data_IF_030107216135
#
_entry.id   IF_030107216135
#
_cell.length_a   1.000
_cell.length_b   1.000
_cell.length_c   1.000
_cell.angle_alpha   90.00
_cell.angle_beta   90.00
_cell.angle_gamma   90.00
#
_symmetry.space_group_name_H-M   'P 1'
#
loop_
_entity.id
_entity.type
_entity.pdbx_description
1 polymer ?
#
# COMPACT_ATOMS: atom_id res chain seq x y z
N UNK A 1 -22.09 -11.66 -5.36
CA UNK A 1 -20.63 -11.29 -5.59
C UNK A 1 -20.19 -10.42 -5.89
N UNK A 2 -19.52 -9.88 -4.54
CA UNK A 2 -18.62 -8.29 -5.21
C UNK A 2 -17.65 -8.76 -7.11
N UNK A 3 -17.87 -8.15 -7.79
CA UNK A 3 -16.88 -7.40 -9.10
C UNK A 3 -16.19 -6.88 -9.38
N UNK A 4 -15.50 -6.34 -7.93
CA UNK A 4 -14.52 -5.29 -7.78
C UNK A 4 -13.52 -6.02 -8.56
N UNK A 5 -12.48 -4.78 -9.16
CA UNK A 5 -11.20 -5.07 -9.72
C UNK A 5 -10.26 -4.49 -9.39
N UNK A 6 -9.39 -5.48 -8.65
CA UNK A 6 -7.55 -5.36 -8.17
C UNK A 6 -7.28 -4.74 -9.29
N UNK A 7 -6.53 -3.23 -9.34
CA UNK A 7 -5.94 -2.63 -10.35
C UNK A 7 -4.66 -1.51 -9.75
N UNK A 8 -3.68 -1.77 -10.34
CA UNK A 8 -2.26 -1.11 -9.63
C UNK A 8 -2.39 0.63 -9.76
N UNK A 9 -3.69 1.09 -10.95
CA UNK A 9 -3.15 2.47 -10.62
C UNK A 9 -4.86 2.96 -10.31
N UNK A 10 -5.62 1.91 -9.96
CA UNK A 10 -6.84 1.80 -9.40
C UNK A 10 -7.18 3.60 -8.33
N UNK A 11 -7.68 4.49 -8.05
CA UNK A 11 -7.42 5.60 -7.37
C UNK A 11 -7.54 5.09 -5.60
N UNK A 12 -6.68 6.02 -5.16
CA UNK A 12 -7.08 5.86 -3.80
C UNK A 12 -8.38 6.65 -3.12
N UNK A 13 -9.21 6.45 -2.64
CA UNK A 13 -10.59 6.79 -2.12
C UNK A 13 -10.63 6.44 -0.45
N UNK A 14 -10.13 8.06 0.34
CA UNK A 14 -10.32 7.55 1.67
C UNK A 14 -11.78 6.89 2.06
N UNK A 15 -11.51 6.11 4.04
CA UNK A 15 -12.43 5.46 3.93
C UNK A 15 -13.30 4.76 3.09
N UNK A 16 -12.69 4.20 1.81
CA UNK A 16 -13.67 3.48 1.09
C UNK A 16 -12.88 2.36 0.47
N UNK A 17 -11.91 2.87 -0.41
CA UNK A 17 -10.99 1.88 -1.24
C UNK A 17 -9.71 2.27 -1.30
N UNK A 18 -8.69 1.13 -1.76
CA UNK A 18 -7.50 1.45 -2.55
C UNK A 18 -7.21 0.33 -2.85
N UNK A 19 -6.26 0.73 -4.46
CA UNK A 19 -5.73 -0.54 -5.66
C UNK A 19 -7.37 -1.37 -6.02
N UNK A 20 -8.73 -0.63 -5.98
CA UNK A 20 -9.82 -1.31 -5.90
C UNK A 20 -10.45 -2.24 -4.94
N UNK A 21 -9.85 -2.35 -4.41
CA UNK A 21 -10.17 -3.23 -2.79
C UNK A 21 -11.16 -2.07 -2.15
N UNK A 22 -12.27 -2.58 -1.98
CA UNK A 22 -13.31 -1.98 -0.94
C UNK A 22 -13.05 -2.36 0.50
N UNK A 23 -13.49 -1.55 1.52
CA UNK A 23 -13.31 -1.63 2.65
C UNK A 23 -14.66 -2.48 2.86
N UNK A 24 -14.48 -3.14 4.16
CA UNK A 24 -16.27 -3.54 4.62
C UNK A 24 -16.48 -5.26 3.89
N UNK A 25 -15.64 -5.35 2.67
CA UNK A 25 -16.06 -7.02 1.90
C UNK A 25 -15.28 -7.67 2.91
N UNK A 26 -16.25 -9.19 2.78
CA UNK A 26 -16.01 -10.41 3.43
C UNK A 26 -14.83 -11.04 3.02
N UNK A 27 -13.60 -11.57 3.45
CA UNK A 27 -12.58 -12.51 3.23
C UNK A 27 -13.33 -13.53 2.15
N UNK A 28 -14.30 -14.37 2.14
CA UNK A 28 -14.54 -14.97 1.13
C UNK A 28 -14.87 -14.76 -0.21
N UNK A 29 -15.65 -13.13 -0.09
CA UNK A 29 -15.74 -12.64 -1.41
C UNK A 29 -14.58 -11.69 -1.92
N UNK A 30 -14.07 -11.24 -1.25
CA UNK A 30 -12.76 -11.04 -1.37
C UNK A 30 -11.71 -11.87 -2.41
N UNK A 31 -11.21 -13.29 -1.63
CA UNK A 31 -10.65 -14.83 -2.45
C UNK A 31 -11.56 -15.12 -3.49
N UNK A 32 -12.82 -14.83 -3.90
CA UNK A 32 -13.29 -15.35 -5.22
C UNK A 32 -13.36 -14.29 -6.06
N UNK A 33 -12.26 -12.50 -5.58
CA UNK A 33 -11.67 -12.14 -6.46
C UNK A 33 -10.52 -12.19 -7.06
N UNK A 34 -9.86 -12.59 -5.99
CA UNK A 34 -8.18 -12.86 -5.45
C UNK A 34 -8.17 -14.35 -6.47
N UNK A 35 -9.01 -14.85 -6.48
CA UNK A 35 -8.63 -16.33 -7.63
C UNK A 35 -8.64 -15.81 -8.96
N UNK A 36 -9.29 -14.93 -9.41
CA UNK A 36 -9.04 -14.30 -11.04
C UNK A 36 -7.63 -14.06 -11.31
N UNK A 37 -6.92 -13.95 -10.49
CA UNK A 37 -5.27 -13.03 -10.42
C UNK A 37 -4.81 -13.92 -10.63
N UNK A 38 -4.91 -15.11 -10.19
CA UNK A 38 -3.81 -16.33 -9.69
C UNK A 38 -2.75 -16.41 -11.08
N UNK A 39 -1.55 -16.44 -11.28
CA UNK A 39 -0.46 -17.03 -12.10
C UNK A 39 0.24 -18.20 -12.47
N UNK A 40 0.50 -18.41 -11.05
CA UNK A 40 1.11 -19.38 -10.22
C UNK A 40 0.58 -19.73 -9.00
N UNK A 41 -0.05 -20.79 -9.29
CA UNK A 41 -1.01 -21.52 -7.66
C UNK A 41 0.16 -22.20 -6.64
N UNK A 42 1.00 -22.71 -7.35
CA UNK A 42 1.68 -23.68 -6.82
C UNK A 42 2.85 -22.45 -6.04
N UNK A 43 3.19 -21.55 -6.33
CA UNK A 43 3.94 -20.39 -5.90
C UNK A 43 3.51 -19.41 -4.94
N UNK A 44 1.97 -19.25 -5.16
CA UNK A 44 0.94 -18.30 -4.58
C UNK A 44 1.69 -17.01 -5.62
N UNK A 45 1.70 -17.18 -6.54
CA UNK A 45 2.05 -15.72 -7.49
C UNK A 45 0.72 -15.20 -8.29
N UNK A 46 -0.21 -14.11 -8.04
CA UNK A 46 -0.66 -13.18 -8.30
C UNK A 46 -0.18 -11.72 -9.37
N UNK A 47 -1.22 -12.03 -10.32
CA UNK A 47 -0.58 -10.49 -10.99
C UNK A 47 -1.85 -9.52 -10.89
N UNK A 48 -1.97 -8.76 -10.61
CA UNK A 48 -3.16 -7.70 -10.60
C UNK A 48 -3.28 -6.76 -12.40
N UNK A 49 -4.13 -6.13 -12.52
CA UNK A 49 -4.26 -5.41 -13.39
C UNK A 49 -3.34 -4.13 -13.58
N UNK A 50 -2.60 -4.14 -14.46
CA UNK A 50 -1.16 -3.32 -14.43
C UNK A 50 -0.37 -3.58 -13.12
N UNK A 51 -0.26 -4.74 -12.40
CA UNK A 51 0.85 -5.20 -11.34
C UNK A 51 1.93 -5.33 -12.14
N UNK A 52 3.17 -5.32 -11.23
CA UNK A 52 4.34 -6.62 -11.11
C UNK A 52 3.47 -8.12 -10.85
N UNK A 53 4.33 -9.22 -11.20
CA UNK A 53 3.93 -10.63 -10.00
C UNK A 53 4.13 -10.45 -9.01
N UNK A 54 3.45 -10.84 -8.18
CA UNK A 54 3.57 -10.64 -6.89
C UNK A 54 3.61 -11.78 -6.07
N UNK A 55 4.15 -12.27 -4.88
CA UNK A 55 4.02 -13.18 -3.90
C UNK A 55 2.83 -13.08 -2.81
N UNK A 56 2.13 -13.55 -2.89
CA UNK A 56 0.96 -14.04 -1.48
C UNK A 56 1.67 -14.50 -0.17
N UNK A 57 1.71 -13.68 0.73
CA UNK A 57 1.46 -14.57 1.99
C UNK A 57 -0.11 -14.35 2.73
N UNK A 58 -0.31 -15.51 3.43
CA UNK A 58 -1.76 -15.10 3.97
C UNK A 58 -1.56 -15.79 5.53
N UNK A 59 -2.29 -15.18 6.97
CA UNK A 59 -2.16 -15.04 8.28
C UNK A 59 -3.38 -14.96 8.33
N UNK A 60 -4.53 -15.69 9.29
CA UNK A 60 -5.45 -16.00 10.28
C UNK A 60 -5.49 -15.97 11.33
N UNK A 61 -6.04 -15.48 12.45
CA UNK A 61 -5.99 -16.02 13.80
C UNK A 61 -7.60 -16.68 13.77
N UNK A 62 -8.14 -17.13 14.63
CA UNK A 62 -9.35 -17.79 15.21
C UNK A 62 -10.12 -16.93 14.59
N UNK A 63 -10.25 -15.89 14.90
CA UNK A 63 -11.17 -14.40 15.00
C UNK A 63 -11.45 -14.04 13.90
N UNK A 64 -10.77 -13.94 12.71
CA UNK A 64 -10.27 -13.82 11.44
C UNK A 64 -9.98 -12.24 11.46
N UNK A 65 -8.97 -12.24 12.27
CA UNK A 65 -7.41 -10.87 12.78
C UNK A 65 -6.66 -11.54 11.62
N UNK A 66 -5.98 -10.66 10.96
CA UNK A 66 -5.05 -10.66 9.91
C UNK A 66 -4.63 -10.05 8.59
N UNK A 67 -4.41 -10.97 7.58
CA UNK A 67 -4.94 -10.70 5.98
C UNK A 67 -4.17 -11.31 5.03
N UNK A 68 -3.38 -10.55 4.42
CA UNK A 68 -3.26 -11.01 2.72
C UNK A 68 -1.70 -10.13 2.59
N UNK A 69 -0.69 -10.39 2.74
CA UNK A 69 0.79 -9.56 2.54
C UNK A 69 1.02 -10.19 0.66
N UNK A 70 1.35 -9.06 0.23
CA UNK A 70 1.88 -9.30 -1.47
C UNK A 70 2.90 -8.72 -1.47
N UNK A 71 4.39 -8.89 -2.05
CA UNK A 71 5.63 -9.12 -1.76
C UNK A 71 6.42 -9.14 -3.50
N UNK A 72 6.59 -8.25 -4.10
CA UNK A 72 7.21 -8.12 -5.61
C UNK A 72 8.74 -9.10 -5.76
N UNK A 73 8.07 -9.74 -6.86
CA UNK A 73 9.09 -11.34 -7.07
C UNK A 73 10.34 -10.65 -8.19
N UNK A 74 10.32 -10.06 -8.53
CA UNK A 74 11.13 -9.47 -9.33
C UNK A 74 11.84 -8.46 -8.85
N UNK A 75 13.15 -8.90 -7.86
CA UNK A 75 13.74 -7.58 -7.23
C UNK A 75 14.41 -6.92 -8.05
N UNK A 76 14.44 -7.28 -9.32
CA UNK A 76 15.46 -5.77 -9.73
C UNK A 76 14.16 -4.11 -10.08
N UNK A 77 12.98 -4.65 -9.93
CA UNK A 77 11.96 -3.61 -9.89
C UNK A 77 11.98 -2.88 -8.35
N UNK A 78 12.95 -3.17 -7.41
CA UNK A 78 13.29 -2.24 -5.90
C UNK A 78 14.31 -1.75 -6.44
N UNK A 79 14.95 -1.34 -7.14
CA UNK A 79 16.35 -0.64 -7.78
C UNK A 79 17.45 -0.71 -6.68
N UNK A 80 17.16 -2.05 -6.32
CA UNK A 80 18.21 -2.25 -4.76
C UNK A 80 19.81 -1.78 -5.02
N UNK A 81 20.24 -2.09 -6.21
CA UNK A 81 21.52 -1.78 -7.02
C UNK A 81 22.16 0.15 -6.67
N UNK A 82 21.05 1.09 -6.33
CA UNK A 82 21.28 2.23 -6.07
C UNK A 82 22.30 2.24 -4.69
N UNK A 83 21.66 1.15 -3.81
CA UNK A 83 22.02 1.18 -2.02
C UNK A 83 22.58 -0.08 -1.79
N UNK A 84 22.67 -0.97 -2.12
CA UNK A 84 22.85 -2.25 -1.49
C UNK A 84 23.75 -2.60 -2.43
N UNK A 85 24.43 -3.75 -2.33
CA UNK A 85 25.35 -4.46 -2.66
C UNK A 85 24.82 -6.09 -3.20
N UNK A 86 23.52 -6.37 -2.44
CA UNK A 86 23.06 -7.48 -2.74
C UNK A 86 21.25 -7.38 -2.86
N UNK A 87 20.67 -8.41 -4.08
CA UNK A 87 19.24 -7.88 -3.55
C UNK A 87 18.57 -8.65 -2.66
N UNK A 88 19.18 -9.63 -1.75
CA UNK A 88 18.87 -10.18 -0.44
C UNK A 88 19.29 -9.01 1.27
N UNK A 89 20.20 -7.59 0.40
CA UNK A 89 20.18 -6.86 1.27
C UNK A 89 18.67 -6.48 2.37
N UNK A 90 18.83 -6.38 3.93
CA UNK A 90 17.83 -6.37 4.40
C UNK A 90 17.03 -4.87 4.59
N UNK A 91 17.53 -4.33 3.86
CA UNK A 91 17.31 -2.78 3.42
C UNK A 91 16.48 -3.30 2.14
N UNK A 92 16.36 -3.73 1.30
CA UNK A 92 15.33 -4.41 0.31
C UNK A 92 14.14 -4.48 0.53
N UNK A 93 13.08 -3.42 0.52
CA UNK A 93 11.76 -3.55 0.21
C UNK A 93 11.11 -4.74 -0.49
N UNK A 94 10.33 -5.01 -0.38
CA UNK A 94 9.40 -5.49 -1.18
C UNK A 94 8.22 -5.91 -1.16
N UNK A 95 8.01 -5.58 0.11
CA UNK A 95 5.85 -4.92 0.37
C UNK A 95 5.59 -4.25 -0.69
N UNK A 96 4.62 -4.38 -1.26
CA UNK A 96 3.41 -3.83 -2.18
C UNK A 96 2.39 -3.35 -1.85
N UNK A 97 1.91 -4.76 -1.10
CA UNK A 97 0.46 -4.32 -0.96
C UNK A 97 0.19 -5.33 0.34
N UNK A 98 -0.56 -4.57 1.33
CA UNK A 98 -1.28 -5.60 2.01
C UNK A 98 -2.65 -5.37 2.40
N UNK A 99 -3.33 -6.25 2.92
CA UNK A 99 -4.68 -6.20 2.60
C UNK A 99 -5.36 -6.61 4.29
N UNK A 100 -5.76 -6.16 4.94
CA UNK A 100 -5.83 -6.52 6.66
C UNK A 100 -7.22 -6.81 7.09
N UNK A 101 -7.56 -7.89 7.70
CA UNK A 101 -9.04 -7.90 7.90
C UNK A 101 -9.25 -8.18 9.66
N UNK A 102 -10.09 -7.85 9.90
CA UNK A 102 -10.77 -7.71 11.53
C UNK A 102 -12.27 -8.53 11.48
N UNK A 103 -12.70 -9.36 11.87
CA UNK A 103 -13.46 -10.37 11.81
C UNK A 103 -14.36 -10.57 10.74
N UNK A 104 -13.30 -11.35 10.12
CA UNK A 104 -13.42 -11.64 8.72
C UNK A 104 -13.67 -10.63 7.63
N UNK A 105 -14.02 -9.85 7.65
CA UNK A 105 -13.39 -8.18 6.68
C UNK A 105 -12.38 -7.51 6.52
N UNK A 106 -12.16 -6.96 5.32
CA UNK A 106 -11.44 -5.91 4.91
C UNK A 106 -11.49 -4.67 5.87
N UNK A 107 -10.86 -4.43 6.97
CA UNK A 107 -10.82 -3.33 7.46
C UNK A 107 -10.05 -2.11 7.01
N UNK A 108 -8.72 -2.50 6.40
CA UNK A 108 -7.80 -1.58 5.94
C UNK A 108 -6.97 -2.57 4.79
N UNK A 109 -6.43 -1.52 4.12
CA UNK A 109 -5.62 -1.74 2.49
C UNK A 109 -4.26 -0.62 2.62
N UNK A 110 -3.24 -1.31 2.71
CA UNK A 110 -1.86 -0.14 2.67
C UNK A 110 -1.04 -1.03 1.52
N UNK A 111 -0.63 0.43 1.35
CA UNK A 111 0.41 0.34 0.08
C UNK A 111 1.93 0.79 0.29
N UNK A 112 2.86 0.05 0.07
CA UNK A 112 4.72 0.82 -0.26
C UNK A 112 5.11 0.86 -1.29
N UNK A 113 5.91 1.93 -1.04
CA UNK A 113 6.88 1.81 -2.45
C UNK A 113 7.88 1.49 -2.00
N UNK A 114 8.07 0.30 -2.90
CA UNK A 114 9.32 -0.42 -2.66
C UNK A 114 10.17 -0.22 -3.18
N UNK A 115 10.00 0.62 -4.64
CA UNK A 115 11.72 1.29 -5.37
C UNK A 115 12.24 2.01 -4.24
N UNK A 116 13.75 2.10 -4.73
CA UNK A 116 14.75 2.43 -4.11
C UNK A 116 14.72 3.56 -4.72
N UNK A 117 15.05 4.87 -5.04
CA UNK A 117 14.88 6.27 -6.00
C UNK A 117 15.73 7.18 -5.23
N UNK A 118 16.58 7.63 -6.34
CA UNK A 118 17.54 8.39 -6.39
C UNK A 118 16.47 10.03 -5.90
N UNK A 119 17.47 10.77 -5.45
CA UNK A 119 16.71 12.12 -5.20
C UNK A 119 15.76 12.89 -6.59
N UNK A 120 14.57 13.20 -6.10
CA UNK A 120 13.75 13.91 -7.27
C UNK A 120 13.48 12.70 -8.28
N UNK A 121 13.47 11.57 -8.30
CA UNK A 121 12.86 10.31 -8.94
C UNK A 121 11.55 9.88 -8.42
N UNK A 122 10.28 9.47 -9.24
CA UNK A 122 8.94 9.34 -8.45
C UNK A 122 9.21 7.37 -9.30
N UNK A 123 8.15 6.55 -8.56
CA UNK A 123 8.40 5.35 -8.51
C UNK A 123 7.46 5.16 -10.03
N UNK A 124 8.07 3.95 -11.11
CA UNK A 124 7.10 3.71 -11.86
C UNK A 124 6.47 2.38 -11.71
N UNK A 125 7.01 1.32 -10.90
CA UNK A 125 6.53 -0.29 -10.77
C UNK A 125 5.41 -0.45 -9.70
N UNK A 126 6.17 0.36 -8.35
CA UNK A 126 4.81 0.56 -7.13
C UNK A 126 4.11 1.07 -7.42
N UNK A 127 2.73 1.05 -6.78
CA UNK A 127 1.38 1.34 -6.65
C UNK A 127 0.94 2.78 -7.14
N UNK A 128 0.53 3.10 -8.43
CA UNK A 128 0.23 4.19 -9.13
C UNK A 128 -0.91 4.93 -8.85
N UNK A 129 -1.90 4.49 -8.17
CA UNK A 129 -3.02 5.11 -7.85
C UNK A 129 -2.74 6.31 -6.84
N UNK A 130 -3.97 7.85 -7.46
CA UNK A 130 -3.72 8.75 -6.90
C UNK A 130 -4.73 9.10 -6.07
N UNK A 131 -4.94 9.76 -5.06
CA UNK A 131 -5.80 10.64 -4.29
C UNK A 131 -6.67 11.71 -5.44
N UNK A 132 -8.04 12.33 -4.98
CA UNK A 132 -8.85 12.41 -5.86
C UNK A 132 -7.97 14.17 -6.33
N UNK A 133 -6.86 14.88 -5.14
CA UNK A 133 -5.77 16.29 -5.96
C UNK A 133 -4.86 15.34 -6.58
N UNK A 134 -4.72 14.18 -6.99
CA UNK A 134 -3.23 13.74 -8.08
C UNK A 134 -2.29 13.73 -6.55
N UNK A 135 -2.15 13.66 -5.63
CA UNK A 135 -1.56 13.13 -4.54
C UNK A 135 -1.16 11.41 -4.43
N UNK A 136 0.12 11.03 -4.29
CA UNK A 136 0.16 9.20 -4.04
C UNK A 136 1.69 8.79 -3.77
N UNK A 137 2.01 8.24 -3.88
CA UNK A 137 3.21 7.72 -3.31
C UNK A 137 4.87 8.41 -4.25
N UNK A 138 5.55 8.60 -3.26
CA UNK A 138 6.60 9.50 -3.95
C UNK A 138 6.30 11.06 -4.19
N UNK A 139 5.03 11.32 -3.55
CA UNK A 139 4.36 12.74 -3.80
C UNK A 139 5.06 13.43 -2.51
N UNK A 140 5.34 14.70 -1.80
CA UNK A 140 5.52 15.18 -0.83
C UNK A 140 4.42 14.95 0.26
N UNK A 141 4.41 14.64 1.33
CA UNK A 141 3.75 14.54 2.70
C UNK A 141 2.68 15.93 3.00
N UNK A 142 3.77 17.34 2.72
CA UNK A 142 3.29 18.03 2.83
C UNK A 142 2.39 18.80 1.97
N UNK A 143 1.86 18.13 0.53
CA UNK A 143 0.88 18.00 -0.06
C UNK A 143 -0.30 18.03 0.84
N UNK A 144 -0.47 17.22 0.87
CA UNK A 144 -1.99 17.19 1.87
C UNK A 144 -2.34 18.00 2.62
N UNK A 145 -1.52 19.01 3.51
CA UNK A 145 -2.38 20.15 3.78
C UNK A 145 -3.11 20.97 3.50
N UNK A 146 -3.29 21.34 2.49
CA UNK A 146 -4.60 21.99 1.66
C UNK A 146 -5.41 21.76 2.08
N UNK A 147 -5.71 20.02 2.48
CA UNK A 147 -6.57 19.35 2.30
C UNK A 147 -7.32 18.59 3.27
N UNK A 148 -6.57 18.70 4.57
CA UNK A 148 -6.60 17.95 5.60
C UNK A 148 -5.54 18.47 6.56
N UNK A 149 -5.88 18.40 8.01
CA UNK A 149 -4.84 18.22 8.99
C UNK A 149 -4.09 17.11 9.05
N UNK A 150 -2.83 16.93 9.86
CA UNK A 150 -2.06 15.87 10.24
C UNK A 150 -1.33 16.09 11.49
N UNK A 151 -2.04 14.76 11.98
CA UNK A 151 -1.29 14.35 13.41
C UNK A 151 -0.60 12.80 13.10
N UNK A 152 0.87 13.67 12.97
CA UNK A 152 1.81 13.00 13.56
C UNK A 152 1.68 11.91 15.02
N UNK A 153 1.79 10.41 14.66
CA UNK A 153 2.36 9.68 16.07
C UNK A 153 3.40 9.24 15.86
N UNK A 154 4.44 9.57 16.92
CA UNK A 154 5.46 8.91 16.88
C UNK A 154 5.67 7.83 17.47
N UNK A 155 5.20 6.95 17.82
CA UNK A 155 5.19 5.41 18.32
C UNK A 155 5.24 4.94 16.64
N UNK A 156 3.90 5.11 16.28
CA UNK A 156 3.87 4.39 14.63
C UNK A 156 4.67 5.06 13.99
N UNK A 157 5.05 6.11 13.88
CA UNK A 157 5.84 6.99 12.93
C UNK A 157 4.93 7.08 11.43
N UNK A 158 3.79 7.18 11.47
CA UNK A 158 2.46 8.06 10.34
C UNK A 158 2.06 9.15 10.73
N UNK A 159 1.22 9.55 9.75
CA UNK A 159 0.54 10.75 9.80
C UNK A 159 -0.76 10.47 9.47
N UNK A 160 -1.83 10.71 10.71
CA UNK A 160 -3.44 10.74 10.40
C UNK A 160 -3.62 11.82 10.08
N UNK A 161 -4.66 11.49 8.72
CA UNK A 161 -5.45 12.51 8.37
C UNK A 161 -6.83 12.60 9.41
N UNK A 162 -7.19 14.13 9.30
CA UNK A 162 -8.83 14.13 10.06
C UNK A 162 -9.49 13.34 9.33
N UNK A 163 -10.82 13.27 9.83
CA UNK A 163 -12.34 12.55 10.03
C UNK A 163 -12.94 12.60 8.80
N UNK A 164 -13.19 14.26 8.31
CA UNK A 164 -13.49 14.51 7.11
C UNK A 164 -12.86 14.19 5.68
N UNK A 165 -11.73 13.91 5.68
CA UNK A 165 -10.80 13.76 4.75
C UNK A 165 -10.77 12.00 4.60
N UNK A 166 -11.22 11.38 5.41
CA UNK A 166 -11.72 10.15 5.95
C UNK A 166 -10.75 8.96 6.09
N UNK A 167 -10.24 9.90 7.32
CA UNK A 167 -8.70 8.54 7.80
C UNK A 167 -7.22 8.17 7.28
N UNK A 168 -7.37 8.50 6.09
CA UNK A 168 -6.05 8.09 5.38
C UNK A 168 -4.99 8.43 6.72
N UNK A 169 -4.24 6.89 6.15
CA UNK A 169 -2.86 7.47 7.44
C UNK A 169 -1.74 7.32 5.61
N UNK A 170 -0.64 7.93 6.24
CA UNK A 170 0.42 8.28 5.51
C UNK A 170 1.57 8.50 6.06
N UNK A 171 2.65 7.43 5.65
CA UNK A 171 4.21 7.76 6.31
C UNK A 171 4.93 8.04 5.32
N UNK A 172 6.18 8.66 5.78
CA UNK A 172 7.18 8.92 5.28
C UNK A 172 9.30 8.95 5.71
N UNK A 173 9.69 9.70 6.31
CA UNK A 173 10.84 9.59 6.91
C UNK A 173 10.60 9.46 8.15
N UNK A 174 10.01 8.96 8.64
CA UNK A 174 9.58 8.15 10.25
C UNK A 174 9.89 9.62 11.39
N UNK A 175 9.43 10.46 10.69
CA UNK A 175 9.63 11.85 11.95
C UNK A 175 8.88 13.17 11.43
N UNK A 176 8.27 14.11 12.50
CA UNK A 176 7.33 15.24 12.56
C UNK A 176 7.64 16.26 10.84
N UNK A 177 6.81 16.23 10.06
CA UNK A 177 6.97 17.35 9.25
C UNK A 177 7.55 18.93 9.39
N UNK A 178 7.74 19.10 10.69
CA UNK A 178 8.54 20.03 11.14
C UNK A 178 10.25 20.31 11.35
N UNK A 179 10.30 18.92 11.43
CA UNK A 179 11.55 18.06 11.55
C UNK A 179 12.31 17.78 10.39
N UNK A 180 11.57 17.44 9.16
CA UNK A 180 11.19 17.72 7.98
C UNK A 180 10.44 17.59 6.83
N UNK A 181 10.74 18.36 6.68
CA UNK A 181 9.32 18.98 5.28
C UNK A 181 9.18 18.52 4.19
N UNK A 182 10.47 17.72 3.96
CA UNK A 182 10.29 17.46 2.34
C UNK A 182 10.28 15.85 2.33
N UNK A 183 9.80 15.19 3.35
CA UNK A 183 8.84 13.77 3.26
C UNK A 183 8.23 13.53 1.71
N UNK A 184 8.46 12.50 1.52
CA UNK A 184 7.82 11.83 0.39
C UNK A 184 6.80 10.60 1.00
N UNK A 185 5.54 10.68 0.40
CA UNK A 185 4.68 9.10 0.95
C UNK A 185 5.34 8.12 0.32
N UNK A 186 5.94 7.15 1.24
CA UNK A 186 6.18 6.04 0.73
C UNK A 186 5.67 4.44 1.42
N UNK A 187 4.27 5.21 2.12
CA UNK A 187 3.16 3.77 2.50
C UNK A 187 1.85 4.73 2.55
N UNK A 188 1.16 4.27 2.49
CA UNK A 188 0.27 4.96 2.08
C UNK A 188 -1.41 3.80 3.04
N UNK A 189 -2.46 4.04 3.58
CA UNK A 189 -3.55 3.02 3.96
C UNK A 189 -4.95 3.66 4.33
N UNK A 190 -5.46 3.34 3.24
CA UNK A 190 -6.95 3.37 3.71
C UNK A 190 -7.41 2.09 5.27
N UNK A 191 -8.42 2.88 6.00
CA UNK A 191 -9.12 2.46 6.91
C UNK A 191 -10.57 2.65 7.42
N UNK A 192 -10.81 2.02 8.04
CA UNK A 192 -12.50 1.67 8.22
C UNK A 192 -13.36 0.89 9.07
#
# INVERSE_FOLDING_TARGET
MSDFVIRWSAPILPSHSLAGIPLGVHVDEFEAVLNKYVVDDAKGIYKFVDSPALKMEKHFDSKGEGGYGFHVVDLELTNWRLYYDSPEHLGVETRALHVLTRNWKIYAVKVWMYENLADGQKPVSSYQGKLPENIGLGDFVRELLPYTDLEFDSAEEWFYTDREYGGLEVTGYCCDLNERPDQVIIALAVVG
#
